data_IF_511078720147
#
_entry.id   IF_511078720147
#
_cell.length_a   1.000
_cell.length_b   1.000
_cell.length_c   1.000
_cell.angle_alpha   90.00
_cell.angle_beta   90.00
_cell.angle_gamma   90.00
#
_symmetry.space_group_name_H-M   'P 1'
#
loop_
_entity.id
_entity.type
_entity.pdbx_description
1 polymer ?
#
# COMPACT_ATOMS: atom_id res chain seq x y z
N UNK A 1 15.20 -13.92 -0.78
CA UNK A 1 15.17 -14.04 -2.24
C UNK A 1 13.99 -12.94 -2.91
N UNK A 2 14.79 -11.91 -3.45
CA UNK A 2 13.69 -11.03 -4.36
C UNK A 2 12.55 -11.35 -5.15
N UNK A 3 11.83 -10.61 -4.95
CA UNK A 3 10.54 -11.33 -5.22
C UNK A 3 10.09 -11.16 -7.27
N UNK A 4 11.22 -10.36 -7.48
CA UNK A 4 11.17 -10.52 -9.38
C UNK A 4 12.06 -11.64 -9.32
N UNK A 5 12.44 -12.64 -8.77
CA UNK A 5 13.05 -13.67 -8.83
C UNK A 5 12.06 -15.05 -8.07
N UNK A 6 10.80 -14.32 -7.42
CA UNK A 6 9.66 -16.12 -7.19
C UNK A 6 8.74 -15.52 -8.37
N UNK A 7 8.62 -14.48 -8.37
CA UNK A 7 7.14 -14.29 -9.16
C UNK A 7 6.89 -13.03 -10.21
N UNK A 8 6.35 -13.31 -11.14
CA UNK A 8 6.34 -12.24 -12.62
C UNK A 8 5.07 -11.24 -11.83
N UNK A 9 5.25 -9.75 -12.60
CA UNK A 9 4.18 -9.01 -12.12
C UNK A 9 2.72 -9.64 -12.94
N UNK A 10 2.70 -10.48 -13.62
CA UNK A 10 1.51 -10.86 -13.94
C UNK A 10 0.85 -12.07 -12.43
N UNK A 11 1.82 -12.87 -12.34
CA UNK A 11 1.54 -13.96 -11.15
C UNK A 11 1.50 -13.24 -9.82
N UNK A 12 1.60 -12.10 -9.35
CA UNK A 12 1.64 -11.31 -8.62
C UNK A 12 -0.14 -10.69 -8.70
N UNK A 13 -0.42 -9.91 -9.81
CA UNK A 13 -1.70 -9.46 -10.22
C UNK A 13 -2.80 -10.47 -9.83
N UNK A 14 -2.75 -11.64 -10.66
CA UNK A 14 -3.20 -12.63 -10.89
C UNK A 14 -3.52 -13.37 -9.03
N UNK A 15 -2.51 -13.01 -8.43
CA UNK A 15 -2.86 -13.65 -6.71
C UNK A 15 -3.57 -12.65 -6.19
N UNK A 16 -3.66 -11.24 -6.67
CA UNK A 16 -4.12 -10.30 -5.83
C UNK A 16 -5.96 -10.24 -6.30
N UNK A 17 -5.80 -10.16 -7.94
CA UNK A 17 -7.55 -10.88 -8.41
C UNK A 17 -8.21 -12.04 -7.29
N UNK A 18 -7.56 -13.08 -7.19
CA UNK A 18 -8.26 -14.08 -6.92
C UNK A 18 -8.23 -13.64 -5.38
N UNK A 19 -7.77 -13.42 -4.61
CA UNK A 19 -7.99 -13.01 -3.19
C UNK A 19 -9.56 -12.14 -3.19
N UNK A 20 -9.46 -10.99 -3.82
CA UNK A 20 -10.20 -10.27 -4.18
C UNK A 20 -11.64 -11.29 -4.28
N UNK A 21 -11.18 -11.93 -5.23
CA UNK A 21 -12.74 -12.89 -5.60
C UNK A 21 -13.02 -13.79 -4.47
N UNK A 22 -11.80 -14.45 -3.75
CA UNK A 22 -12.42 -15.55 -2.68
C UNK A 22 -13.22 -14.64 -1.74
N UNK A 23 -12.25 -13.60 -1.35
CA UNK A 23 -12.70 -12.78 0.12
C UNK A 23 -13.75 -12.27 -0.21
N UNK A 24 -14.01 -11.47 -1.33
CA UNK A 24 -15.28 -10.49 -1.69
C UNK A 24 -14.32 -8.98 -1.33
N UNK A 25 -15.07 -8.21 -2.31
CA UNK A 25 -14.32 -6.67 -1.89
C UNK A 25 -14.75 -5.73 -0.50
N UNK A 26 -15.95 -6.64 -0.28
CA UNK A 26 -15.67 -5.68 0.95
C UNK A 26 -15.13 -5.84 1.89
N UNK A 27 -14.55 -7.13 1.85
CA UNK A 27 -14.00 -7.93 3.11
C UNK A 27 -12.76 -7.15 2.90
N UNK A 28 -12.31 -7.08 1.84
CA UNK A 28 -10.69 -7.30 1.15
C UNK A 28 -10.60 -5.50 1.84
N UNK A 29 -11.59 -4.67 1.20
CA UNK A 29 -11.66 -3.33 2.10
C UNK A 29 -11.66 -3.16 3.33
N UNK A 30 -12.43 -3.91 3.85
CA UNK A 30 -12.04 -3.90 5.47
C UNK A 30 -10.75 -4.13 6.03
N UNK A 31 -9.80 -5.34 5.15
CA UNK A 31 -8.52 -5.53 5.88
C UNK A 31 -7.60 -4.31 5.25
N UNK A 32 -7.93 -3.92 4.33
CA UNK A 32 -7.39 -2.42 4.01
C UNK A 32 -7.21 -1.47 5.20
N UNK A 33 -8.22 -1.37 5.72
CA UNK A 33 -8.51 -0.43 6.72
C UNK A 33 -7.52 -0.94 8.02
N UNK A 34 -7.58 -2.30 8.51
CA UNK A 34 -7.38 -2.27 9.04
C UNK A 34 -5.68 -2.49 9.41
N UNK A 35 -5.46 -2.73 7.73
CA UNK A 35 -3.80 -3.07 7.60
C UNK A 35 -3.36 -1.80 7.83
N UNK A 36 -3.86 -0.72 7.31
CA UNK A 36 -3.41 1.03 7.73
C UNK A 36 -3.57 1.54 9.02
N UNK A 37 -4.70 0.43 10.00
CA UNK A 37 -4.52 0.80 11.51
C UNK A 37 -3.13 0.28 12.12
N UNK A 38 -3.09 -0.63 11.80
CA UNK A 38 -1.61 -1.79 12.29
C UNK A 38 -0.41 -0.89 12.00
N UNK A 39 -0.29 -0.62 11.06
CA UNK A 39 0.72 0.38 10.06
C UNK A 39 0.78 1.43 11.29
N UNK A 40 -0.15 2.82 10.99
CA UNK A 40 -0.35 3.57 12.72
C UNK A 40 0.01 3.09 13.89
N UNK A 41 -0.47 2.15 14.38
CA UNK A 41 -0.41 2.00 16.05
C UNK A 41 1.62 1.39 16.11
N UNK A 42 2.14 1.02 14.60
CA UNK A 42 3.91 0.73 14.63
C UNK A 42 4.32 2.39 14.52
N UNK A 43 3.64 3.26 14.07
CA UNK A 43 4.45 4.31 13.93
C UNK A 43 4.15 5.08 15.33
N UNK A 44 2.91 4.45 16.22
CA UNK A 44 3.04 5.64 17.53
C UNK A 44 3.44 5.23 18.28
N UNK A 45 3.89 3.78 18.28
CA UNK A 45 4.76 2.79 19.38
C UNK A 45 6.26 3.39 18.82
N UNK A 46 6.74 3.70 17.91
CA UNK A 46 7.96 4.49 18.06
C UNK A 46 8.37 5.81 18.33
N UNK A 47 7.04 6.59 18.12
CA UNK A 47 6.91 7.86 18.98
C UNK A 47 6.90 7.61 20.03
N UNK A 48 6.76 6.69 21.33
CA UNK A 48 6.98 6.63 22.42
C UNK A 48 8.30 5.87 22.60
N UNK A 49 9.28 5.54 21.67
CA UNK A 49 10.35 5.18 21.91
C UNK A 49 10.53 3.51 22.02
N UNK A 50 9.27 3.04 21.29
CA UNK A 50 9.08 1.64 21.35
C UNK A 50 8.78 0.84 19.99
N UNK A 51 9.86 1.23 18.90
CA UNK A 51 9.30 0.94 17.86
C UNK A 51 10.28 0.24 17.66
N UNK A 52 10.18 -0.77 16.44
CA UNK A 52 10.52 -1.52 15.92
C UNK A 52 10.28 -1.61 14.33
N UNK A 53 11.61 -1.26 13.76
CA UNK A 53 11.74 -1.27 12.33
C UNK A 53 11.60 -2.66 11.73
N UNK A 54 11.87 -3.73 12.20
CA UNK A 54 11.03 -5.19 11.16
C UNK A 54 10.01 -5.25 11.28
N UNK A 55 8.85 -4.75 12.38
CA UNK A 55 7.03 -4.47 12.27
C UNK A 55 7.08 -3.04 11.19
N UNK A 56 7.78 -2.24 11.99
CA UNK A 56 7.33 -0.95 10.19
C UNK A 56 7.57 -1.75 9.19
N UNK A 57 8.74 -2.39 8.92
CA UNK A 57 8.96 -2.86 7.30
C UNK A 57 7.76 -3.74 7.33
N UNK A 58 6.97 -5.02 7.97
CA UNK A 58 6.36 -5.75 7.68
C UNK A 58 4.79 -5.10 7.51
N UNK A 59 4.28 -4.21 8.40
CA UNK A 59 3.35 -3.34 8.06
C UNK A 59 3.41 -2.51 7.11
N UNK A 60 4.23 -1.61 6.42
CA UNK A 60 4.34 -1.32 5.19
C UNK A 60 4.02 -2.19 3.91
N UNK A 61 4.75 -3.48 4.13
CA UNK A 61 4.54 -4.30 3.08
C UNK A 61 2.98 -4.75 2.70
N UNK A 62 2.36 -4.92 4.09
CA UNK A 62 1.21 -5.05 4.31
C UNK A 62 0.08 -4.60 3.47
N UNK A 63 0.11 -2.90 3.87
CA UNK A 63 -0.23 -1.92 3.16
C UNK A 63 -0.24 -1.64 1.71
N UNK A 64 1.30 -1.93 1.41
CA UNK A 64 1.51 -1.94 -0.04
C UNK A 64 0.52 -3.27 -0.80
N UNK A 65 0.48 -3.92 -0.25
CA UNK A 65 -0.45 -5.13 -0.89
C UNK A 65 -1.79 -4.80 -0.69
N UNK A 66 -2.23 -3.76 -0.17
CA UNK A 66 -3.79 -3.46 0.02
C UNK A 66 -3.91 -3.02 -0.85
N UNK A 67 -3.04 -1.54 -0.75
CA UNK A 67 -3.16 -0.40 -1.56
C UNK A 67 -3.32 -1.06 -3.37
N UNK A 68 -2.68 -2.23 -3.55
CA UNK A 68 -2.79 -2.39 -5.02
C UNK A 68 -3.84 -3.06 -5.14
N UNK A 69 -4.10 -4.07 -4.48
CA UNK A 69 -5.76 -4.62 -4.16
C UNK A 69 -7.03 -3.46 -4.79
N UNK A 70 -7.00 -2.97 -3.83
CA UNK A 70 -7.37 -1.05 -3.91
C UNK A 70 -7.64 -0.83 -5.21
N UNK A 71 -7.02 -0.68 -5.78
CA UNK A 71 -6.01 -0.36 -7.44
C UNK A 71 -7.43 -1.05 -7.85
N UNK A 72 -7.07 -2.56 -7.85
CA UNK A 72 -7.80 -3.36 -8.40
C UNK A 72 -9.68 -3.25 -8.78
N UNK A 73 -9.91 -2.97 -7.36
CA UNK A 73 -11.18 -2.79 -6.97
C UNK A 73 -12.01 -1.62 -7.40
N UNK A 74 -11.21 -0.67 -7.63
CA UNK A 74 -11.91 0.49 -7.97
C UNK A 74 -11.33 0.36 -9.25
N UNK A 75 -10.77 0.00 -10.12
CA UNK A 75 -10.70 -0.31 -11.41
C UNK A 75 -9.79 1.17 -11.89
N UNK A 76 -8.77 1.06 -10.98
CA UNK A 76 -7.85 2.49 -11.01
C UNK A 76 -6.74 1.51 -12.03
N UNK A 77 -6.55 3.00 -13.19
CA UNK A 77 -4.50 2.50 -13.99
C UNK A 77 -3.55 2.35 -13.03
N UNK A 78 -2.85 2.44 -13.31
CA UNK A 78 -1.41 2.65 -13.45
C UNK A 78 -1.11 3.98 -13.70
N UNK A 79 -1.72 4.63 -14.82
CA UNK A 79 -1.16 5.54 -15.51
C UNK A 79 -2.18 6.99 -14.53
N UNK A 80 -3.21 6.19 -13.86
CA UNK A 80 -4.30 7.36 -13.22
C UNK A 80 -3.63 7.37 -11.89
N UNK A 81 -2.98 6.78 -11.63
CA UNK A 81 -2.10 6.26 -10.20
C UNK A 81 -0.37 7.30 -10.34
N UNK A 82 -0.20 6.97 -11.60
CA UNK A 82 1.55 8.05 -11.51
C UNK A 82 1.03 9.83 -11.87
N UNK A 83 -0.17 9.73 -12.67
CA UNK A 83 -0.83 11.34 -12.97
C UNK A 83 -0.88 11.85 -11.39
N UNK A 84 -1.64 11.27 -10.83
CA UNK A 84 -2.09 11.61 -9.27
C UNK A 84 -1.09 11.84 -8.68
N UNK A 85 0.27 10.89 -8.45
CA UNK A 85 1.19 10.69 -7.90
C UNK A 85 1.92 12.14 -7.98
N UNK A 86 2.11 12.43 -9.29
CA UNK A 86 2.78 13.19 -9.95
C UNK A 86 2.42 14.62 -9.50
N UNK A 87 1.23 14.93 -9.60
CA UNK A 87 0.47 16.08 -9.27
C UNK A 87 0.77 16.31 -7.96
N UNK A 88 1.10 15.33 -7.22
CA UNK A 88 1.02 15.75 -5.41
C UNK A 88 2.87 15.71 -5.10
N UNK A 89 2.95 15.44 -5.84
CA UNK A 89 4.74 15.51 -5.83
C UNK A 89 5.00 17.16 -6.25
N UNK A 90 4.80 17.40 -7.66
CA UNK A 90 4.99 18.55 -7.91
C UNK A 90 3.96 19.93 -6.82
N UNK A 91 2.73 19.46 -6.14
CA UNK A 91 2.31 19.72 -5.14
C UNK A 91 3.60 20.11 -4.02
N UNK A 92 3.95 19.57 -3.33
CA UNK A 92 4.93 19.24 -2.28
C UNK A 92 6.14 20.18 -2.84
N UNK A 93 6.77 19.89 -4.29
CA UNK A 93 8.21 20.72 -4.47
C UNK A 93 7.12 21.96 -4.14
N UNK A 94 6.28 22.76 -5.01
CA UNK A 94 6.06 23.59 -4.24
C UNK A 94 6.15 24.35 -3.64
N UNK A 95 5.55 23.73 -2.47
CA UNK A 95 5.17 24.03 -0.92
C UNK A 95 6.82 24.24 0.02
N UNK A 96 7.65 23.47 -0.68
CA UNK A 96 8.19 23.03 -0.09
C UNK A 96 9.57 23.90 -0.87
N UNK A 97 9.48 24.99 -1.58
CA UNK A 97 10.13 26.09 -2.01
C UNK A 97 9.67 27.22 -1.79
N UNK A 98 8.95 27.58 -1.13
CA UNK A 98 7.94 28.65 -0.69
C UNK A 98 8.52 28.66 0.69
N UNK A 99 8.80 27.63 1.46
CA UNK A 99 9.06 27.41 3.17
C UNK A 99 10.47 28.38 3.22
#
# INVERSE_FOLDING_TARGET
>A
MAIEEMMTIGEIMTIFEKAIETYGADLQKQVAIEEMAELTKEICKDFRGKGNREYIIEEIADVDIMLQQLMIMYDITTEEMLNAVGIKIARLDERLKGE
#
